data_IF_969080352631
#
_entry.id   IF_969080352631
#
_cell.length_a   1.000
_cell.length_b   1.000
_cell.length_c   1.000
_cell.angle_alpha   90.00
_cell.angle_beta   90.00
_cell.angle_gamma   90.00
#
_symmetry.space_group_name_H-M   'P 1'
#
loop_
_entity.id
_entity.type
_entity.pdbx_description
1 polymer ?
#
# COMPACT_ATOMS: atom_id res chain seq x y z
N UNK A 1 -15.13 -26.67 -24.17
CA UNK A 1 -14.22 -26.28 -23.38
C UNK A 1 -14.23 -25.13 -22.59
N UNK A 2 -14.59 -24.25 -22.78
CA UNK A 2 -14.53 -23.17 -21.71
C UNK A 2 -15.89 -23.01 -20.69
N UNK A 3 -17.05 -23.49 -21.02
CA UNK A 3 -17.96 -23.85 -19.15
C UNK A 3 -17.41 -24.96 -18.91
N UNK A 4 -17.32 -25.83 -18.86
CA UNK A 4 -16.11 -26.99 -18.35
C UNK A 4 -15.27 -26.79 -17.21
N UNK A 5 -14.12 -25.66 -17.93
CA UNK A 5 -13.52 -25.40 -16.90
C UNK A 5 -13.91 -24.10 -16.09
N UNK A 6 -14.71 -23.73 -16.54
CA UNK A 6 -15.15 -22.40 -15.32
C UNK A 6 -16.04 -23.21 -14.50
N UNK A 7 -16.81 -24.65 -14.36
CA UNK A 7 -17.49 -25.20 -14.11
C UNK A 7 -16.43 -25.94 -12.88
N UNK A 8 -15.41 -26.73 -13.15
CA UNK A 8 -14.11 -27.10 -12.51
C UNK A 8 -13.58 -25.81 -11.87
N UNK A 9 -13.65 -24.61 -11.72
CA UNK A 9 -13.10 -23.78 -11.07
C UNK A 9 -11.27 -23.13 -11.34
N UNK A 10 -11.04 -24.07 -12.94
CA UNK A 10 -10.00 -23.46 -13.41
C UNK A 10 -9.99 -22.28 -13.89
N UNK A 11 -10.51 -21.82 -14.66
CA UNK A 11 -11.24 -20.25 -14.98
C UNK A 11 -11.59 -19.37 -13.96
N UNK A 12 -11.54 -18.45 -14.05
CA UNK A 12 -12.32 -17.48 -13.05
C UNK A 12 -12.51 -15.93 -13.24
N UNK A 13 -12.87 -15.39 -13.25
CA UNK A 13 -13.30 -13.59 -13.25
C UNK A 13 -12.49 -13.16 -12.11
N UNK A 14 -11.69 -12.27 -12.49
CA UNK A 14 -11.03 -11.66 -11.25
C UNK A 14 -10.09 -10.36 -11.68
N UNK A 15 -10.39 -9.77 -10.32
CA UNK A 15 -9.32 -8.37 -10.75
C UNK A 15 -8.18 -8.82 -10.57
N UNK A 16 -6.91 -8.44 -11.17
CA UNK A 16 -5.93 -8.68 -11.14
C UNK A 16 -4.61 -7.00 -11.35
N UNK A 17 -3.35 -7.15 -10.50
CA UNK A 17 -2.70 -6.15 -10.92
C UNK A 17 -2.10 -6.29 -12.25
N UNK A 18 -2.28 -4.96 -13.39
CA UNK A 18 -0.86 -5.24 -14.40
C UNK A 18 -0.18 -4.45 -14.17
N UNK A 19 0.83 -3.82 -15.34
CA UNK A 19 1.29 -2.71 -15.57
C UNK A 19 0.56 -2.38 -16.61
N UNK A 20 0.37 -0.61 -16.42
CA UNK A 20 -0.55 -0.24 -17.06
C UNK A 20 0.30 1.49 -17.69
N UNK A 21 -0.28 1.68 -19.38
CA UNK A 21 0.19 2.95 -19.53
C UNK A 21 -0.61 4.04 -19.87
N UNK A 22 -0.44 4.91 -18.61
CA UNK A 22 -1.30 5.96 -18.55
C UNK A 22 -1.41 7.11 -19.81
N UNK A 23 -0.33 6.55 -20.79
CA UNK A 23 -0.21 7.82 -22.17
C UNK A 23 -1.29 7.00 -23.21
N UNK A 24 -1.20 5.28 -23.49
CA UNK A 24 -1.90 4.70 -24.07
C UNK A 24 -3.08 4.26 -23.92
N UNK A 25 -3.53 4.60 -22.31
CA UNK A 25 -4.36 4.26 -21.60
C UNK A 25 -5.14 2.58 -21.98
N UNK A 26 -3.54 1.57 -22.15
CA UNK A 26 -4.10 0.31 -21.89
C UNK A 26 -2.93 -0.44 -21.29
N UNK A 27 -3.22 -1.74 -21.21
CA UNK A 27 -2.47 -2.79 -19.97
C UNK A 27 -1.58 -3.06 -20.93
N UNK A 28 0.07 -3.22 -20.26
CA UNK A 28 1.16 -3.70 -21.24
C UNK A 28 1.42 -5.11 -20.61
N UNK A 29 1.90 -5.75 -21.47
CA UNK A 29 2.44 -7.52 -20.58
C UNK A 29 3.54 -7.34 -20.30
N UNK A 30 3.67 -8.24 -19.71
CA UNK A 30 5.29 -8.32 -18.99
C UNK A 30 6.44 -8.15 -19.53
N UNK A 31 6.32 -9.20 -20.60
CA UNK A 31 7.09 -9.19 -21.60
C UNK A 31 7.49 -8.21 -22.66
N UNK A 32 6.75 -6.83 -22.49
CA UNK A 32 7.02 -5.68 -23.16
C UNK A 32 6.87 -4.36 -21.87
N UNK A 33 7.46 -4.64 -20.67
CA UNK A 33 7.93 -3.92 -19.86
C UNK A 33 9.80 -3.81 -19.64
N UNK A 34 10.51 -3.15 -20.30
CA UNK A 34 11.67 -3.05 -19.98
C UNK A 34 12.40 -2.88 -18.74
N UNK A 35 12.87 -3.28 -17.97
CA UNK A 35 13.62 -2.99 -16.66
C UNK A 35 14.79 -2.02 -16.86
N UNK A 36 14.86 -0.54 -16.44
CA UNK A 36 15.60 0.61 -16.74
C UNK A 36 15.98 1.08 -15.19
N UNK A 37 17.66 0.82 -14.95
CA UNK A 37 17.74 1.88 -13.85
C UNK A 37 18.02 3.66 -13.83
N UNK A 38 17.12 4.30 -12.96
CA UNK A 38 17.04 5.55 -13.23
C UNK A 38 17.92 5.98 -11.40
N UNK A 39 18.16 7.19 -11.44
CA UNK A 39 18.64 7.66 -10.44
C UNK A 39 17.19 8.31 -9.98
N UNK A 40 17.19 7.80 -8.65
CA UNK A 40 15.96 8.33 -7.33
C UNK A 40 16.13 8.24 -6.54
N UNK A 41 15.37 8.77 -5.58
CA UNK A 41 15.66 8.74 -4.45
C UNK A 41 14.41 7.91 -3.30
N UNK A 42 15.16 7.49 -1.78
CA UNK A 42 14.62 6.88 -0.86
C UNK A 42 14.34 7.96 -0.07
N UNK A 43 12.56 7.83 0.43
CA UNK A 43 12.26 8.82 1.38
C UNK A 43 12.08 7.48 2.57
N UNK A 44 12.74 8.13 3.66
CA UNK A 44 12.40 7.49 5.07
C UNK A 44 11.31 7.99 5.68
N UNK A 45 10.10 7.25 6.15
CA UNK A 45 8.90 8.09 6.40
C UNK A 45 8.30 7.24 8.01
N UNK A 46 8.60 8.28 8.86
CA UNK A 46 7.66 7.79 10.76
C UNK A 46 6.39 7.86 10.36
N UNK A 47 5.87 6.31 10.59
CA UNK A 47 4.45 6.08 10.82
C UNK A 47 3.91 5.71 12.42
N UNK A 48 3.96 6.76 12.81
CA UNK A 48 3.77 7.09 14.34
C UNK A 48 2.70 5.65 14.90
N UNK A 49 3.28 5.46 16.22
CA UNK A 49 1.87 4.23 16.89
C UNK A 49 0.40 4.78 17.31
N UNK A 50 -0.99 4.49 16.67
CA UNK A 50 -1.78 4.89 17.29
C UNK A 50 -2.13 5.14 18.13
N UNK A 51 -1.50 4.22 19.22
CA UNK A 51 -1.49 4.59 20.91
C UNK A 51 -0.89 5.26 21.48
N UNK A 52 0.36 6.00 21.17
CA UNK A 52 1.22 6.42 21.41
C UNK A 52 2.51 5.82 21.67
N UNK A 53 3.70 6.43 21.85
CA UNK A 53 5.22 5.74 21.57
C UNK A 53 4.72 4.04 22.51
N UNK A 54 5.74 3.40 21.99
CA UNK A 54 6.06 2.12 22.73
C UNK A 54 7.31 1.87 23.54
N UNK A 55 7.82 1.99 24.47
CA UNK A 55 9.35 1.63 25.11
C UNK A 55 9.85 3.15 24.24
N UNK A 56 11.01 3.24 23.81
CA UNK A 56 11.49 3.95 23.17
C UNK A 56 10.94 4.67 21.75
N UNK A 57 10.33 3.77 20.89
CA UNK A 57 10.06 3.72 19.46
C UNK A 57 8.45 4.57 19.55
N UNK A 58 8.62 5.68 18.79
CA UNK A 58 7.48 6.80 18.61
C UNK A 58 6.74 6.19 17.43
N UNK A 59 7.32 5.36 16.54
CA UNK A 59 6.75 4.89 15.16
C UNK A 59 7.57 3.69 14.64
N UNK A 60 7.26 3.43 13.41
CA UNK A 60 8.27 2.43 12.62
C UNK A 60 8.23 3.34 11.35
N UNK A 61 9.60 3.45 10.73
CA UNK A 61 10.16 3.84 9.89
C UNK A 61 10.60 3.03 8.60
N UNK A 62 9.55 3.27 7.43
CA UNK A 62 9.42 2.86 6.16
C UNK A 62 10.24 3.50 5.44
N UNK A 63 10.93 2.62 4.13
CA UNK A 63 11.53 3.84 2.93
C UNK A 63 10.45 2.99 1.91
N UNK A 64 10.50 4.27 1.40
CA UNK A 64 9.97 4.11 0.06
C UNK A 64 10.47 4.94 -1.42
N UNK A 65 10.42 4.29 -2.83
CA UNK A 65 10.94 5.60 -3.77
C UNK A 65 9.35 6.17 -4.12
N UNK A 66 8.54 5.42 -3.87
CA UNK A 66 7.12 6.26 -4.55
C UNK A 66 5.83 6.66 -2.80
N UNK A 67 6.80 8.00 -2.49
CA UNK A 67 5.67 8.12 -1.75
C UNK A 67 4.33 8.73 -2.14
N UNK A 68 3.81 9.01 -2.89
CA UNK A 68 2.68 9.42 -3.56
C UNK A 68 1.70 8.16 -3.82
N UNK A 69 1.94 6.85 -3.42
CA UNK A 69 1.61 5.54 -3.09
C UNK A 69 0.98 5.42 -1.78
N UNK A 70 1.61 5.37 -0.81
CA UNK A 70 1.83 5.83 0.26
C UNK A 70 0.23 6.06 0.60
N UNK A 71 -0.72 6.72 -0.26
CA UNK A 71 -2.16 7.05 0.17
C UNK A 71 -3.33 5.93 0.07
N UNK A 72 -2.75 4.75 -0.24
CA UNK A 72 -2.90 3.33 -0.64
C UNK A 72 -2.66 2.38 0.25
N UNK A 73 -1.61 2.67 1.21
CA UNK A 73 -1.20 1.54 1.88
C UNK A 73 -2.09 1.56 3.15
N UNK A 74 -2.12 -0.31 3.59
CA UNK A 74 -2.73 -0.77 4.46
C UNK A 74 -2.34 -1.67 5.08
N UNK A 75 -1.13 -1.78 5.29
CA UNK A 75 -0.43 -2.40 6.58
C UNK A 75 0.89 -1.97 6.50
N UNK A 76 2.02 -2.20 7.35
CA UNK A 76 3.42 -2.18 7.20
C UNK A 76 3.26 -3.61 7.80
N UNK A 77 4.58 -4.32 7.28
CA UNK A 77 5.27 -5.32 7.71
C UNK A 77 6.47 -5.41 8.17
N UNK A 78 6.84 -6.45 8.72
CA UNK A 78 8.12 -6.71 9.67
C UNK A 78 8.07 -8.56 9.49
N UNK A 79 9.51 -9.00 9.73
CA UNK A 79 9.96 -10.07 9.94
C UNK A 79 9.20 -10.99 11.49
N UNK A 80 8.44 -11.68 11.37
CA UNK A 80 8.59 -12.48 12.59
C UNK A 80 9.13 -12.91 13.50
N UNK A 81 10.29 -13.02 12.98
CA UNK A 81 11.64 -13.39 14.18
C UNK A 81 12.31 -12.09 14.33
N UNK A 82 12.23 -11.03 13.90
CA UNK A 82 12.97 -9.87 14.04
C UNK A 82 12.53 -9.49 15.60
N UNK A 83 13.56 -9.44 16.78
CA UNK A 83 13.31 -9.38 17.84
C UNK A 83 12.87 -7.59 18.16
N UNK A 84 13.72 -6.81 17.50
CA UNK A 84 13.41 -5.51 17.41
C UNK A 84 11.92 -5.03 17.10
N UNK A 85 10.93 -6.00 16.62
CA UNK A 85 9.82 -5.59 16.24
C UNK A 85 8.69 -6.67 16.28
N UNK A 86 9.03 -7.57 16.60
CA UNK A 86 8.08 -8.89 16.67
C UNK A 86 6.71 -9.13 18.00
N UNK A 87 7.39 -7.72 19.16
CA UNK A 87 6.12 -7.38 20.00
C UNK A 87 5.50 -6.13 19.57
N UNK A 88 5.41 -5.85 18.51
CA UNK A 88 4.60 -4.88 17.41
C UNK A 88 3.42 -5.38 17.12
N UNK A 89 3.45 -6.54 16.47
CA UNK A 89 3.15 -7.44 15.44
C UNK A 89 1.79 -7.25 16.45
N UNK A 90 0.37 -7.46 15.51
CA UNK A 90 -0.79 -7.06 15.81
C UNK A 90 -1.49 -5.99 16.71
N UNK A 91 -0.37 -4.57 16.54
CA UNK A 91 -0.77 -3.67 16.47
C UNK A 91 -0.83 -2.47 15.46
N UNK A 92 -1.05 -1.12 15.76
CA UNK A 92 -1.56 -0.61 14.25
C UNK A 92 -0.62 0.94 14.16
N UNK A 93 -0.40 1.60 13.44
CA UNK A 93 0.25 2.66 13.16
C UNK A 93 -0.47 3.51 12.35
N UNK A 94 -0.32 5.00 12.59
CA UNK A 94 -1.42 5.59 12.02
C UNK A 94 -0.58 6.45 10.55
N UNK A 95 -1.13 6.07 9.46
CA UNK A 95 -0.62 6.66 8.21
C UNK A 95 -0.72 7.91 7.87
N UNK A 96 0.78 8.72 8.04
CA UNK A 96 0.61 9.94 7.83
C UNK A 96 -0.36 10.42 6.98
N UNK A 97 -0.67 11.95 7.15
CA UNK A 97 -1.36 12.65 6.02
C UNK A 97 -3.25 12.20 5.79
N UNK A 98 -2.99 11.26 5.75
CA UNK A 98 -4.11 10.17 5.68
C UNK A 98 -5.56 10.01 6.58
N UNK A 99 -4.81 10.40 8.30
CA UNK A 99 -4.97 9.89 9.26
C UNK A 99 -5.90 8.23 9.63
N UNK A 100 -5.21 7.78 8.80
CA UNK A 100 -6.37 6.07 9.08
C UNK A 100 -4.78 5.06 9.94
N UNK A 101 -5.38 4.36 10.71
CA UNK A 101 -4.37 3.64 11.23
C UNK A 101 -4.65 2.00 10.43
N UNK A 102 -3.61 1.91 10.33
CA UNK A 102 -2.99 0.56 9.84
C UNK A 102 -2.48 -0.63 10.27
N UNK A 103 -2.79 -1.82 10.45
CA UNK A 103 -2.07 -2.66 11.33
C UNK A 103 -0.25 -3.13 10.96
N UNK A 104 -0.05 -3.58 11.89
CA UNK A 104 1.66 -4.14 11.84
C UNK A 104 1.29 -5.73 11.77
N UNK A 105 1.61 -5.87 10.42
CA UNK A 105 1.75 -7.81 10.00
C UNK A 105 3.04 -8.59 10.37
N UNK A 106 3.18 -9.52 10.38
CA UNK A 106 4.42 -10.01 10.54
C UNK A 106 3.80 -11.40 8.81
N UNK A 107 5.64 -10.84 7.93
CA UNK A 107 5.83 -11.55 6.98
C UNK A 107 7.12 -12.04 6.73
N UNK A 108 7.26 -13.23 6.88
CA UNK A 108 8.68 -13.74 6.34
C UNK A 108 9.19 -13.44 4.72
N UNK A 109 8.44 -12.75 4.34
CA UNK A 109 8.74 -11.79 2.48
C UNK A 109 10.04 -10.65 3.06
N UNK A 110 10.26 -10.03 4.73
CA UNK A 110 10.91 -9.04 4.94
C UNK A 110 12.22 -9.85 4.96
N UNK A 111 13.14 -9.13 5.05
CA UNK A 111 14.45 -9.16 4.84
C UNK A 111 14.90 -8.58 6.26
N UNK A 112 15.46 -8.86 7.61
CA UNK A 112 15.42 -8.09 8.25
C UNK A 112 16.66 -7.37 8.33
N UNK A 113 17.92 -7.90 7.46
CA UNK A 113 19.34 -6.30 7.31
C UNK A 113 18.77 -5.71 5.99
N UNK A 114 18.34 -5.89 5.30
CA UNK A 114 17.51 -4.59 4.82
C UNK A 114 16.93 -3.32 5.35
N UNK A 115 17.72 -2.49 4.76
CA UNK A 115 17.24 -1.00 5.11
C UNK A 115 16.63 -0.73 6.83
N UNK A 116 15.53 -0.36 6.96
CA UNK A 116 14.71 -0.47 8.27
C UNK A 116 14.53 -2.07 8.60
N UNK A 117 14.29 -3.07 8.17
CA UNK A 117 13.79 -3.95 8.38
C UNK A 117 12.05 -4.30 8.68
N UNK A 118 11.57 -2.73 8.13
CA UNK A 118 10.28 -2.70 8.05
C UNK A 118 9.55 -2.36 6.82
N UNK A 119 8.65 -2.71 6.15
CA UNK A 119 8.03 -2.51 4.87
C UNK A 119 6.44 -2.44 4.52
N UNK A 120 5.97 -1.38 4.11
CA UNK A 120 4.71 -0.65 3.48
C UNK A 120 4.05 -1.33 2.87
N UNK A 121 3.11 -1.71 3.10
CA UNK A 121 2.19 -2.65 2.23
C UNK A 121 1.04 -2.07 1.49
N UNK A 122 1.16 -2.00 -0.02
CA UNK A 122 0.66 -1.25 -1.26
C UNK A 122 0.05 -1.91 -2.19
N UNK A 123 -0.96 -2.92 -2.21
CA UNK A 123 -1.24 -3.82 -3.10
C UNK A 123 -1.40 -3.77 -3.93
N UNK A 124 -2.49 -2.49 -4.36
CA UNK A 124 -2.88 -2.16 -5.59
C UNK A 124 -1.83 -1.99 -6.53
N UNK A 125 -0.49 -0.84 -5.71
CA UNK A 125 0.46 -0.44 -6.66
C UNK A 125 2.12 -1.33 -6.89
N UNK A 126 1.92 -2.38 -6.29
CA UNK A 126 3.26 -2.89 -6.00
C UNK A 126 3.18 -4.66 -6.27
N UNK A 127 3.92 -5.35 -7.25
CA UNK A 127 2.99 -6.66 -7.32
C UNK A 127 3.48 -8.04 -6.04
N UNK A 128 4.71 -7.23 -5.35
CA UNK A 128 5.05 -8.27 -4.55
C UNK A 128 4.08 -7.75 -3.23
N UNK A 129 3.42 -6.72 -2.68
CA UNK A 129 2.54 -6.12 -1.80
C UNK A 129 1.54 -6.77 -2.14
N UNK A 130 1.24 -7.32 -3.59
CA UNK A 130 -0.35 -7.45 -4.11
C UNK A 130 -0.35 -9.21 -3.59
N UNK A 131 1.00 -9.89 -3.27
CA UNK A 131 0.92 -11.43 -3.24
C UNK A 131 1.09 -11.27 -1.84
N UNK A 132 1.33 -10.23 -0.87
CA UNK A 132 1.12 -10.19 0.79
C UNK A 132 -0.40 -9.97 0.83
N UNK A 133 -0.67 -9.09 0.62
CA UNK A 133 -2.23 -8.87 0.34
C UNK A 133 -3.43 -9.63 0.31
N UNK A 134 -2.94 -11.06 -0.51
CA UNK A 134 -3.44 -12.10 -0.90
C UNK A 134 -3.50 -13.06 0.46
N UNK A 135 -2.27 -13.25 0.84
CA UNK A 135 -1.85 -14.20 1.77
C UNK A 135 -2.80 -13.47 3.26
N UNK A 136 -2.11 -12.31 3.66
CA UNK A 136 -3.33 -11.63 4.64
C UNK A 136 -4.68 -11.19 4.35
N UNK A 137 -5.24 -11.46 3.77
CA UNK A 137 -7.11 -10.84 3.51
C UNK A 137 -6.47 -9.48 3.56
N UNK A 138 -6.20 -8.72 3.08
CA UNK A 138 -5.62 -6.90 2.99
C UNK A 138 -6.59 -6.46 1.63
N UNK A 139 -7.41 -5.49 1.63
CA UNK A 139 -7.73 -4.47 1.27
C UNK A 139 -6.51 -4.05 -0.30
N UNK A 140 -7.52 -3.87 -1.40
CA UNK A 140 -6.69 -3.04 -2.39
C UNK A 140 -6.95 -1.97 -2.47
N UNK A 141 -5.94 -0.85 -2.03
CA UNK A 141 -6.89 0.43 -2.21
C UNK A 141 -6.00 1.08 -3.41
N UNK A 142 -6.16 1.00 -4.90
CA UNK A 142 -5.83 2.13 -5.69
C UNK A 142 -6.10 3.78 -5.93
N UNK A 143 -4.91 4.31 -5.51
CA UNK A 143 -5.23 6.00 -5.38
C UNK A 143 -5.06 6.52 -7.16
N UNK A 144 -4.92 6.09 -7.76
CA UNK A 144 -4.25 6.32 -9.37
C UNK A 144 -5.66 6.14 -9.98
N UNK A 145 -6.14 7.18 -10.96
CA UNK A 145 -7.18 7.34 -12.02
C UNK A 145 -5.97 6.70 -13.19
N UNK A 146 -6.89 6.19 -14.08
CA UNK A 146 -6.08 5.44 -15.62
C UNK A 146 -4.83 6.54 -16.36
N UNK A 147 -5.46 7.88 -16.01
CA UNK A 147 -4.17 8.69 -16.78
C UNK A 147 -3.22 9.29 -15.50
N UNK A 148 -2.98 8.61 -14.67
CA UNK A 148 -1.51 8.50 -13.49
C UNK A 148 -2.04 9.73 -12.68
N UNK A 149 -3.36 10.38 -12.39
CA UNK A 149 -3.55 11.65 -11.37
C UNK A 149 -3.81 10.86 -10.28
N UNK A 150 -3.86 11.15 -9.00
CA UNK A 150 -4.66 10.76 -7.92
C UNK A 150 -6.10 11.02 -7.39
N UNK A 151 -6.60 10.01 -7.64
CA UNK A 151 -8.13 10.01 -7.01
C UNK A 151 -8.92 10.76 -6.63
N UNK A 152 -10.25 11.32 -6.96
CA UNK A 152 -10.55 12.67 -5.54
C UNK A 152 -11.53 11.61 -4.30
N UNK A 153 -11.51 10.06 -4.69
CA UNK A 153 -11.90 9.11 -3.43
C UNK A 153 -11.14 8.02 -3.37
N UNK A 154 -11.03 7.85 -2.76
CA UNK A 154 -10.02 6.03 -2.96
C UNK A 154 -11.72 5.42 -2.87
N UNK A 155 -11.57 4.58 -3.79
CA UNK A 155 -12.60 2.93 -3.61
C UNK A 155 -11.46 2.29 -3.46
N UNK A 156 -12.37 1.31 -2.18
CA UNK A 156 -12.26 -0.36 -1.90
C UNK A 156 -12.30 -1.01 -3.35
N UNK A 157 -11.30 -1.22 -3.79
CA UNK A 157 -11.72 -1.90 -5.37
C UNK A 157 -11.83 -3.12 -5.03
N UNK A 158 -10.94 -3.37 -4.31
CA UNK A 158 -11.43 -5.29 -3.88
C UNK A 158 -10.61 -5.45 -2.07
N UNK A 159 -11.26 -6.54 -1.58
CA UNK A 159 -10.46 -7.04 -0.40
C UNK A 159 -10.22 -8.56 -0.56
N UNK A 160 -8.98 -8.87 -0.96
CA UNK A 160 -8.56 -10.24 -0.91
C UNK A 160 -9.48 -11.43 -0.06
N UNK A 161 -9.59 -12.55 -0.39
CA UNK A 161 -10.74 -14.05 0.12
C UNK A 161 -11.98 -13.65 0.01
N UNK A 162 -12.54 -12.68 -0.15
CA UNK A 162 -13.97 -12.63 -0.35
C UNK A 162 -14.65 -12.69 -1.77
N UNK A 163 -15.18 -14.16 -1.91
CA UNK A 163 -15.89 -14.78 -2.72
C UNK A 163 -17.23 -13.57 -3.51
N UNK A 164 -17.69 -12.90 -2.78
CA UNK A 164 -19.05 -12.37 -2.52
C UNK A 164 -19.44 -10.81 -2.17
N UNK A 165 -18.25 -10.01 -1.61
CA UNK A 165 -18.62 -8.77 -1.61
C UNK A 165 -19.00 -8.35 -0.38
N UNK A 166 -19.58 -9.59 0.53
CA UNK A 166 -20.02 -9.31 2.13
C UNK A 166 -18.85 -8.95 2.78
N UNK A 167 -18.06 -8.62 3.92
CA UNK A 167 -17.83 -8.43 5.25
C UNK A 167 -18.83 -7.74 5.90
N UNK A 168 -19.30 -7.89 7.15
CA UNK A 168 -19.81 -6.75 7.73
C UNK A 168 -18.54 -5.98 7.92
N UNK A 169 -18.84 -4.31 8.07
CA UNK A 169 -18.51 -3.29 8.07
C UNK A 169 -17.54 -3.17 9.04
N UNK A 170 -18.11 -4.10 10.38
CA UNK A 170 -16.63 -3.82 11.06
C UNK A 170 -16.06 -4.83 11.73
N UNK A 171 -15.33 -5.42 10.38
CA UNK A 171 -13.75 -6.13 10.72
C UNK A 171 -12.85 -5.80 9.83
N UNK A 172 -12.87 -4.41 9.35
CA UNK A 172 -11.78 -4.44 8.68
C UNK A 172 -11.22 -2.64 8.93
N UNK A 173 -10.52 -2.87 10.11
CA UNK A 173 -9.47 -2.41 10.56
C UNK A 173 -8.91 -1.76 9.26
N UNK A 174 -8.53 -0.03 8.78
CA UNK A 174 -7.99 0.92 7.72
C UNK A 174 -8.75 0.33 6.61
N UNK A 175 -10.25 0.63 6.61
CA UNK A 175 -10.87 0.70 5.27
C UNK A 175 -10.78 2.32 5.15
N UNK A 176 -10.36 2.82 3.61
CA UNK A 176 -10.74 4.45 3.46
C UNK A 176 -11.84 4.82 3.63
N UNK A 177 -12.30 5.99 3.78
CA UNK A 177 -13.29 6.44 3.74
C UNK A 177 -13.26 7.44 2.72
N UNK A 178 -14.02 8.07 2.40
CA UNK A 178 -14.00 9.21 0.98
C UNK A 178 -13.17 10.26 1.47
N UNK A 179 -12.43 10.56 2.63
CA UNK A 179 -11.61 11.67 3.51
C UNK A 179 -10.36 10.84 3.21
N UNK A 180 -9.97 9.73 3.04
CA UNK A 180 -8.72 9.13 3.51
C UNK A 180 -7.60 9.58 2.24
N UNK A 181 -8.37 9.93 1.24
CA UNK A 181 -7.23 11.17 0.47
C UNK A 181 -7.71 12.33 0.82
N UNK A 182 -6.28 13.22 1.47
CA UNK A 182 -6.44 14.72 1.39
C UNK A 182 -6.78 15.58 0.57
N UNK A 183 -7.56 16.19 0.61
CA UNK A 183 -8.37 17.11 -0.61
C UNK A 183 -7.14 18.05 -1.60
N UNK A 184 -5.86 18.26 -0.45
CA UNK A 184 -5.15 18.76 -1.47
C UNK A 184 -3.92 18.02 -2.30
N UNK A 185 -4.32 16.75 -2.28
CA UNK A 185 -3.66 15.92 -3.39
C UNK A 185 -4.73 15.33 -4.85
N UNK A 186 -6.17 15.67 -4.95
CA UNK A 186 -6.65 15.11 -5.26
C UNK A 186 -6.58 15.53 -6.61
N UNK A 187 -6.43 15.02 -8.12
CA UNK A 187 -6.82 15.38 -9.63
C UNK A 187 -5.25 15.83 -9.23
N UNK A 188 -3.83 15.85 -9.11
CA UNK A 188 -2.80 16.50 -9.49
C UNK A 188 -1.84 15.02 -10.31
N UNK A 189 -1.26 15.36 -11.02
CA UNK A 189 -0.73 14.26 -11.13
C UNK A 189 0.50 13.24 -10.22
N UNK A 190 1.05 12.38 -10.75
CA UNK A 190 1.35 11.82 -9.51
C UNK A 190 2.75 11.96 -9.29
N UNK A 191 3.77 13.01 -9.86
CA UNK A 191 4.53 13.23 -9.61
C UNK A 191 4.60 14.55 -9.00
N UNK A 192 3.96 15.59 -9.50
CA UNK A 192 3.23 16.79 -8.57
C UNK A 192 2.73 16.64 -7.50
N UNK A 193 2.02 15.17 -7.16
CA UNK A 193 1.73 14.31 -5.90
C UNK A 193 2.85 14.32 -4.92
N UNK A 194 4.01 13.42 -5.16
CA UNK A 194 5.00 13.58 -4.74
C UNK A 194 5.45 14.72 -4.57
N UNK A 195 5.73 15.26 -4.89
CA UNK A 195 6.54 16.48 -4.46
C UNK A 195 5.35 17.35 -3.30
N UNK A 196 4.44 17.10 -3.27
CA UNK A 196 3.68 17.94 -2.33
C UNK A 196 3.40 17.19 -1.11
N UNK A 197 3.77 15.61 -1.17
CA UNK A 197 3.35 14.72 0.06
C UNK A 197 4.36 15.12 0.47
N UNK A 198 5.89 14.69 -0.01
CA UNK A 198 7.16 14.91 0.44
C UNK A 198 7.22 16.23 1.43
N UNK A 199 6.47 17.58 0.91
CA UNK A 199 6.73 18.64 1.41
C UNK A 199 5.66 18.99 2.75
N UNK A 200 4.44 17.87 2.73
CA UNK A 200 3.79 17.91 3.96
C UNK A 200 4.24 17.12 4.84
N UNK A 201 4.99 15.56 4.67
CA UNK A 201 5.86 15.16 5.12
C UNK A 201 6.83 15.63 6.11
N UNK A 202 7.48 16.44 5.42
CA UNK A 202 8.62 17.07 5.75
C UNK A 202 8.08 18.63 6.80
N UNK A 203 7.19 18.92 6.97
CA UNK A 203 6.44 20.13 7.33
C UNK A 203 5.73 19.68 8.94
N UNK A 204 5.24 18.27 8.43
CA UNK A 204 4.85 17.40 9.57
C UNK A 204 5.67 16.65 10.55
N UNK A 205 7.01 16.80 9.86
CA UNK A 205 7.98 16.39 10.88
C UNK A 205 8.03 14.59 10.74
N UNK A 206 7.85 13.92 10.23
CA UNK A 206 7.98 12.61 9.90
C UNK A 206 8.50 12.00 8.85
N UNK A 207 9.25 12.72 7.96
CA UNK A 207 10.32 12.50 7.23
C UNK A 207 11.43 12.83 7.59
N UNK A 208 12.22 11.59 7.78
CA UNK A 208 13.57 11.54 8.74
C UNK A 208 14.38 11.38 7.42
N UNK A 209 14.57 11.29 6.55
CA UNK A 209 15.59 11.59 5.65
C UNK A 209 15.19 11.65 4.26
#
# INVERSE_FOLDING_TARGET
TFVRLYNEGLIYRGKRLVNWDPKLHTAVSDLEVVQEEEDGFMWHINYPFTDGPIGNLTGLTVATTRPETMLGDVAVMVHPEDERYAHLIGKSVRLPLCGRDIPIIADDYVDREFGTGVVKVTPAHDFNDYAVGQRHGLPMINVLTLDGKIKDSPVDDFTFGHRNGTLADSELVGRPTSESIPKTYRGLDRFDARKAIVADLEAAGVLVD
#
